data_IF_657312778373
#
_entry.id   IF_657312778373
#
_cell.length_a   1.000
_cell.length_b   1.000
_cell.length_c   1.000
_cell.angle_alpha   90.00
_cell.angle_beta   90.00
_cell.angle_gamma   90.00
#
_symmetry.space_group_name_H-M   'P 1'
#
loop_
_entity.id
_entity.type
_entity.pdbx_description
1 polymer ?
#
# COMPACT_ATOMS: atom_id res chain seq x y z
N UNK A 1 1.56 22.01 -4.89
CA UNK A 1 1.31 22.53 -3.98
C UNK A 1 1.90 23.90 -3.00
N UNK A 2 2.92 23.23 -2.52
CA UNK A 2 4.35 24.51 -2.16
C UNK A 2 4.89 24.92 -3.49
N UNK A 3 4.82 24.66 -4.61
CA UNK A 3 5.61 25.34 -5.37
C UNK A 3 4.82 26.28 -6.23
N UNK A 4 3.27 26.03 -5.96
CA UNK A 4 2.07 27.34 -6.31
C UNK A 4 2.28 28.15 -5.65
N UNK A 5 2.76 28.12 -3.83
CA UNK A 5 2.58 29.43 -2.82
C UNK A 5 3.84 30.09 -4.18
N UNK A 6 5.04 29.53 -3.47
CA UNK A 6 6.41 29.86 -4.01
C UNK A 6 6.61 30.92 -5.51
N UNK A 7 5.68 30.33 -6.04
CA UNK A 7 5.33 31.13 -7.92
C UNK A 7 4.36 32.17 -7.61
N UNK A 8 3.18 31.91 -6.96
CA UNK A 8 2.16 33.20 -6.40
C UNK A 8 2.87 34.37 -5.93
N UNK A 9 3.39 33.93 -4.71
CA UNK A 9 4.06 34.86 -3.78
C UNK A 9 5.36 35.90 -4.84
N UNK A 10 5.95 34.90 -5.62
CA UNK A 10 6.61 36.66 -6.56
C UNK A 10 5.73 37.02 -8.05
N UNK A 11 5.28 36.57 -8.15
CA UNK A 11 4.19 37.26 -8.88
C UNK A 11 3.15 38.74 -8.06
N UNK A 12 3.13 38.27 -6.55
CA UNK A 12 2.22 39.45 -5.83
C UNK A 12 3.43 40.06 -5.61
N UNK A 13 4.59 40.27 -5.41
CA UNK A 13 5.48 40.72 -5.00
C UNK A 13 5.48 40.03 -3.05
N UNK A 14 4.85 39.41 -2.38
CA UNK A 14 4.65 39.16 -1.21
C UNK A 14 6.13 37.87 -0.89
N UNK A 15 6.44 38.12 0.53
CA UNK A 15 7.40 37.60 1.13
C UNK A 15 6.83 36.09 1.54
N UNK A 16 7.80 35.00 0.72
CA UNK A 16 7.08 33.94 1.24
C UNK A 16 7.26 33.38 2.42
N UNK A 17 7.85 34.20 3.55
CA UNK A 17 7.94 33.82 4.83
C UNK A 17 6.65 34.40 5.77
N UNK A 18 6.33 34.96 5.16
CA UNK A 18 4.92 36.09 5.71
C UNK A 18 3.64 35.73 4.47
N UNK A 19 3.99 34.49 3.89
CA UNK A 19 2.59 34.20 3.29
C UNK A 19 1.81 33.20 3.72
N UNK A 20 0.47 33.38 3.92
CA UNK A 20 -0.57 32.02 3.73
C UNK A 20 -1.27 32.55 2.91
N UNK A 21 -1.27 30.74 2.95
CA UNK A 21 -2.36 30.58 1.33
C UNK A 21 -3.68 29.57 2.23
N UNK A 22 -4.69 30.31 1.61
CA UNK A 22 -6.52 29.66 2.37
C UNK A 22 -6.76 28.63 0.89
N UNK A 23 -6.97 27.49 1.52
CA UNK A 23 -7.59 26.63 0.16
C UNK A 23 -9.37 26.45 0.60
N UNK A 24 -10.28 25.84 0.01
CA UNK A 24 -11.44 25.64 0.35
C UNK A 24 -12.39 26.91 0.23
N UNK A 25 -11.94 28.13 0.48
CA UNK A 25 -12.82 29.23 0.40
C UNK A 25 -13.92 30.05 -0.70
N UNK A 26 -14.93 29.72 -0.28
CA UNK A 26 -15.87 29.62 -0.61
C UNK A 26 -16.64 30.95 -2.13
N UNK A 27 -16.68 31.32 -2.74
CA UNK A 27 -17.04 32.19 -4.25
C UNK A 27 -17.41 33.61 -3.36
N UNK A 28 -18.04 33.36 -2.56
CA UNK A 28 -19.49 34.18 -1.74
C UNK A 28 -18.56 35.09 -0.45
N UNK A 29 -17.63 34.30 -0.17
CA UNK A 29 -17.23 35.15 1.20
C UNK A 29 -16.29 36.34 0.62
N UNK A 30 -17.04 37.32 1.47
CA UNK A 30 -15.69 38.81 1.34
C UNK A 30 -14.38 38.97 2.01
N UNK A 31 -14.09 39.87 1.38
CA UNK A 31 -12.18 39.83 1.65
C UNK A 31 -11.73 40.20 3.13
N UNK A 32 -12.92 41.20 4.08
CA UNK A 32 -12.83 41.68 5.21
C UNK A 32 -13.09 40.15 6.38
N UNK A 33 -13.94 39.45 6.07
CA UNK A 33 -13.92 37.69 6.54
C UNK A 33 -13.24 37.11 6.27
N UNK A 34 -12.57 36.95 5.14
CA UNK A 34 -11.47 36.26 4.89
C UNK A 34 -9.91 36.46 5.94
N UNK A 35 -9.41 38.14 5.91
CA UNK A 35 -8.64 38.64 6.81
C UNK A 35 -9.20 38.43 8.30
N UNK A 36 -10.41 38.53 8.57
CA UNK A 36 -10.74 38.40 9.82
C UNK A 36 -10.66 36.56 10.47
N UNK A 37 -11.37 35.88 9.41
CA UNK A 37 -10.66 34.57 9.97
C UNK A 37 -9.41 33.82 10.02
N UNK A 38 -8.53 34.13 9.23
CA UNK A 38 -6.99 34.63 9.26
C UNK A 38 -6.34 35.02 10.56
N UNK A 39 -6.87 36.48 10.85
CA UNK A 39 -6.57 36.75 12.18
C UNK A 39 -6.86 35.98 13.32
N UNK A 40 -7.90 35.33 13.50
CA UNK A 40 -7.81 34.02 14.63
C UNK A 40 -6.95 33.49 15.19
N UNK A 41 -5.85 33.49 13.84
CA UNK A 41 -4.39 32.91 14.47
C UNK A 41 -3.50 33.78 15.03
N UNK A 42 -3.61 34.65 16.09
CA UNK A 42 -2.57 35.62 16.63
C UNK A 42 -1.39 35.51 16.31
N UNK A 43 -0.69 34.60 15.93
CA UNK A 43 0.74 34.60 15.39
C UNK A 43 1.23 34.72 14.48
N UNK A 44 -0.09 35.08 13.27
CA UNK A 44 -0.02 36.08 12.09
C UNK A 44 0.02 37.12 12.02
N UNK A 45 -0.54 37.94 13.05
CA UNK A 45 -0.65 39.19 13.42
C UNK A 45 -1.64 39.79 12.21
N UNK A 46 -1.81 41.05 11.84
CA UNK A 46 -2.89 41.37 10.77
C UNK A 46 -2.02 40.54 9.37
N UNK A 47 -3.27 40.40 8.79
CA UNK A 47 -3.66 39.64 7.77
C UNK A 47 -4.15 40.81 6.43
N UNK A 48 -3.52 40.62 5.23
CA UNK A 48 -4.60 41.25 3.76
C UNK A 48 -4.44 40.33 2.40
N UNK A 49 -5.47 39.97 1.99
CA UNK A 49 -5.52 39.66 0.75
C UNK A 49 -4.87 40.12 -0.03
N UNK A 50 -3.81 39.57 -0.72
CA UNK A 50 -3.07 39.49 -2.17
C UNK A 50 -3.48 39.52 -3.60
N UNK A 51 -4.32 38.20 -3.38
CA UNK A 51 -4.41 37.58 -4.56
C UNK A 51 -5.68 36.26 -4.40
N UNK A 52 -7.06 36.64 -5.19
CA UNK A 52 -7.68 35.05 -5.69
C UNK A 52 -7.51 34.67 -6.52
N UNK A 53 -7.33 33.35 -6.37
CA UNK A 53 -7.57 32.43 -7.58
C UNK A 53 -8.96 31.31 -7.74
N UNK A 54 -9.37 31.13 -8.60
CA UNK A 54 -10.51 29.79 -8.36
C UNK A 54 -9.42 28.21 -8.59
N UNK A 55 -9.93 27.55 -8.14
CA UNK A 55 -9.79 25.81 -8.36
C UNK A 55 -10.70 25.33 -8.83
N UNK A 56 -10.81 25.17 -10.05
CA UNK A 56 -11.63 23.87 -10.77
C UNK A 56 -11.65 22.67 -10.73
N UNK A 57 -10.61 22.57 -9.66
CA UNK A 57 -10.57 20.77 -9.27
C UNK A 57 -11.41 20.78 -8.04
N UNK A 58 -11.71 21.40 -7.15
CA UNK A 58 -12.66 21.54 -5.95
C UNK A 58 -13.57 22.52 -6.03
N UNK A 59 -13.74 23.49 -6.78
CA UNK A 59 -14.63 24.04 -7.05
C UNK A 59 -14.52 25.36 -6.24
N UNK A 60 -13.68 25.86 -5.38
CA UNK A 60 -13.45 26.64 -4.62
C UNK A 60 -12.32 27.88 -5.02
N UNK A 61 -12.61 28.65 -3.78
CA UNK A 61 -11.19 30.14 -4.57
C UNK A 61 -9.82 29.39 -3.45
N UNK A 62 -8.82 29.71 -3.79
CA UNK A 62 -7.63 29.58 -3.06
C UNK A 62 -7.46 31.21 -3.30
N UNK A 63 -7.09 31.53 -1.86
CA UNK A 63 -6.72 33.06 -1.30
C UNK A 63 -5.40 32.89 -0.86
N UNK A 64 -4.41 33.83 -1.73
CA UNK A 64 -3.17 34.16 -1.20
C UNK A 64 -2.87 35.99 0.50
N UNK A 65 -2.61 35.39 1.13
CA UNK A 65 -2.69 36.27 2.12
C UNK A 65 -0.88 36.71 2.45
N UNK A 66 -1.27 38.06 2.64
CA UNK A 66 -0.19 38.51 3.53
C UNK A 66 -0.09 38.74 5.03
N UNK A 67 0.79 38.12 5.92
CA UNK A 67 0.88 38.12 6.85
C UNK A 67 2.03 39.67 7.88
N UNK A 68 1.30 39.77 8.82
CA UNK A 68 2.63 40.71 8.84
C UNK A 68 3.64 40.02 9.97
N UNK A 69 3.46 39.17 10.97
CA UNK A 69 4.24 38.06 11.03
C UNK A 69 4.83 37.12 10.39
N UNK A 70 6.22 36.46 10.56
CA UNK A 70 6.80 35.18 9.89
C UNK A 70 5.60 34.15 10.22
N UNK A 71 5.34 33.11 8.99
CA UNK A 71 4.83 32.39 9.62
C UNK A 71 5.29 31.34 10.39
N UNK A 72 4.88 30.55 11.12
CA UNK A 72 5.29 29.72 11.90
C UNK A 72 4.44 27.99 12.15
N UNK A 73 5.07 27.39 11.50
CA UNK A 73 4.44 25.99 11.41
C UNK A 73 3.99 25.42 12.31
N UNK A 74 4.29 25.61 13.45
CA UNK A 74 3.89 25.15 14.92
C UNK A 74 2.56 25.89 15.10
N UNK A 75 2.72 27.27 14.89
CA UNK A 75 1.57 27.96 15.54
C UNK A 75 -0.16 27.79 14.60
N UNK A 76 0.12 27.94 13.32
CA UNK A 76 -0.48 27.66 12.07
C UNK A 76 -1.49 26.58 12.37
N UNK A 77 -2.38 26.48 12.67
CA UNK A 77 -3.47 25.34 12.31
C UNK A 77 -3.91 24.80 11.16
N UNK A 78 -3.95 23.50 10.67
CA UNK A 78 -4.06 22.56 8.96
C UNK A 78 -5.23 24.03 9.17
N UNK A 79 -6.14 23.59 9.74
CA UNK A 79 -7.67 24.23 9.27
C UNK A 79 -7.95 25.49 10.15
N UNK A 80 -8.81 26.72 9.34
CA UNK A 80 -9.76 27.48 9.78
C UNK A 80 -11.17 27.50 9.57
N UNK A 81 -11.90 27.88 10.85
CA UNK A 81 -13.26 27.63 10.09
C UNK A 81 -13.54 29.32 10.61
N UNK A 82 -14.41 29.57 9.70
CA UNK A 82 -14.48 31.04 9.62
C UNK A 82 -15.40 31.53 10.78
N UNK A 83 -15.51 33.17 10.44
CA UNK A 83 -15.69 33.26 12.15
C UNK A 83 -17.26 33.92 11.38
N UNK A 84 -17.79 33.58 10.40
CA UNK A 84 -19.51 33.39 10.41
C UNK A 84 -20.15 32.24 10.21
N UNK A 85 -19.21 31.21 10.69
CA UNK A 85 -19.31 29.72 10.61
C UNK A 85 -19.54 29.19 9.02
N UNK A 86 -19.37 27.81 9.13
CA UNK A 86 -18.91 27.42 7.68
C UNK A 86 -18.22 26.03 7.34
N UNK A 87 -17.79 25.49 6.05
CA UNK A 87 -16.71 24.65 6.38
C UNK A 87 -15.24 24.95 6.76
N UNK A 88 -14.30 24.47 7.21
CA UNK A 88 -13.68 25.15 7.18
C UNK A 88 -12.58 25.40 6.02
N UNK A 89 -11.24 25.76 6.22
CA UNK A 89 -10.72 26.00 5.26
C UNK A 89 -9.35 25.43 5.39
N UNK A 90 -8.27 25.07 4.68
CA UNK A 90 -7.26 24.78 4.83
C UNK A 90 -6.21 25.70 4.49
N UNK A 91 -4.99 25.37 5.72
CA UNK A 91 -3.67 26.23 5.50
C UNK A 91 -2.62 25.96 4.91
N UNK A 92 -2.20 26.67 4.17
CA UNK A 92 -0.66 26.05 3.44
C UNK A 92 0.53 26.96 3.57
N UNK A 93 1.70 27.51 4.31
CA UNK A 93 2.08 28.22 4.40
C UNK A 93 3.90 27.68 4.23
N UNK A 94 4.62 28.55 3.86
CA UNK A 94 5.60 28.32 3.36
C UNK A 94 6.59 27.32 4.97
N UNK A 95 7.32 26.23 4.28
CA UNK A 95 8.40 25.77 5.29
C UNK A 95 9.86 25.84 5.06
N UNK A 96 10.48 26.36 5.69
CA UNK A 96 11.88 26.40 4.89
C UNK A 96 12.49 25.11 4.95
N UNK A 97 13.11 24.26 3.63
CA UNK A 97 13.77 22.98 3.80
C UNK A 97 14.77 22.67 5.04
N UNK A 98 14.61 22.68 5.87
CA UNK A 98 15.87 22.19 7.70
C UNK A 98 16.88 21.25 6.96
N UNK A 99 18.07 21.80 6.20
CA UNK A 99 19.48 21.25 6.01
C UNK A 99 20.07 20.78 7.75
N UNK A 100 19.23 21.12 8.50
CA UNK A 100 19.79 20.44 10.18
C UNK A 100 18.99 19.41 10.65
N UNK A 101 18.74 18.07 10.34
CA UNK A 101 17.99 17.35 11.10
C UNK A 101 17.16 16.08 9.77
N UNK A 102 17.96 15.15 9.65
CA UNK A 102 17.06 13.68 8.97
C UNK A 102 17.10 13.37 7.53
N UNK A 103 17.71 14.42 6.43
CA UNK A 103 17.56 14.51 5.26
C UNK A 103 18.47 13.04 4.89
N UNK A 104 19.83 13.42 5.48
CA UNK A 104 20.57 12.32 5.60
C UNK A 104 20.09 10.80 5.90
N UNK A 105 19.10 10.76 6.92
CA UNK A 105 18.56 9.68 7.84
C UNK A 105 17.34 8.52 6.92
N UNK A 106 16.11 9.84 6.21
CA UNK A 106 15.75 9.53 5.41
C UNK A 106 16.42 8.75 4.27
N UNK A 107 17.41 9.50 3.61
CA UNK A 107 18.09 9.55 2.05
C UNK A 107 18.50 8.21 2.49
N UNK A 108 19.03 7.71 3.59
CA UNK A 108 19.55 6.28 3.77
C UNK A 108 18.69 4.82 4.47
N UNK A 109 17.50 5.66 4.87
CA UNK A 109 16.18 4.42 5.21
C UNK A 109 15.98 4.19 3.47
N UNK A 110 15.72 5.14 2.61
CA UNK A 110 15.01 5.41 1.45
C UNK A 110 16.15 4.75 0.38
N UNK A 111 17.21 4.85 0.51
CA UNK A 111 18.51 4.04 -0.65
C UNK A 111 18.08 2.21 0.01
N UNK A 112 18.41 2.19 1.19
CA UNK A 112 18.14 0.92 2.24
C UNK A 112 16.52 -0.49 1.48
N UNK A 113 15.95 0.51 1.66
CA UNK A 113 14.20 0.42 1.42
C UNK A 113 14.35 -0.15 -0.40
N UNK A 114 15.13 1.06 -1.41
CA UNK A 114 15.24 0.49 -2.50
C UNK A 114 15.92 -0.55 -3.04
N UNK A 115 17.09 -0.80 -2.32
CA UNK A 115 18.16 -2.22 -2.15
C UNK A 115 17.06 -3.35 -1.71
N UNK A 116 16.34 -3.12 -0.41
CA UNK A 116 15.49 -4.37 -0.43
C UNK A 116 14.99 -4.87 -1.43
N UNK A 117 14.32 -3.71 -2.05
CA UNK A 117 12.98 -3.93 -3.30
C UNK A 117 13.53 -4.50 -4.48
N UNK A 118 14.92 -4.37 -4.64
CA UNK A 118 15.88 -4.38 -6.01
C UNK A 118 15.68 -3.91 -6.42
N UNK A 119 15.24 -2.00 -6.10
CA UNK A 119 15.15 -1.13 -7.35
C UNK A 119 16.30 0.09 -6.92
N UNK A 120 15.98 1.16 -7.82
CA UNK A 120 16.84 1.99 -7.76
C UNK A 120 16.71 3.46 -7.81
N UNK A 121 17.36 4.59 -7.55
CA UNK A 121 17.00 6.10 -7.64
C UNK A 121 16.33 6.32 -8.86
N UNK A 122 16.74 5.68 -9.73
CA UNK A 122 15.65 6.09 -11.64
C UNK A 122 14.71 5.52 -11.40
N UNK A 123 13.90 4.34 -10.67
CA UNK A 123 12.80 4.43 -10.34
C UNK A 123 11.80 5.06 -9.58
N UNK A 124 12.76 5.79 -8.92
CA UNK A 124 12.14 6.92 -7.84
C UNK A 124 11.49 8.03 -8.91
N UNK A 125 12.62 8.53 -9.77
CA UNK A 125 12.44 9.93 -10.58
C UNK A 125 11.53 9.45 -12.00
N UNK A 126 11.43 8.47 -12.30
CA UNK A 126 10.45 7.56 -13.21
C UNK A 126 8.83 8.31 -12.47
N UNK A 127 8.49 7.75 -11.18
CA UNK A 127 7.73 7.86 -10.17
C UNK A 127 7.30 9.62 -10.34
N UNK A 128 8.41 10.11 -9.73
CA UNK A 128 8.10 11.70 -9.53
C UNK A 128 8.39 12.79 -11.24
N UNK A 129 8.88 12.15 -12.14
CA UNK A 129 8.89 13.12 -12.97
C UNK A 129 8.05 12.52 -14.41
N UNK A 130 6.99 12.02 -14.35
CA UNK A 130 6.04 11.44 -15.12
C UNK A 130 6.08 12.05 -16.93
N UNK A 131 6.27 13.17 -16.50
CA UNK A 131 6.44 14.61 -18.07
C UNK A 131 7.52 14.21 -18.90
N UNK A 132 8.65 14.14 -18.89
CA UNK A 132 9.78 13.87 -19.94
C UNK A 132 9.90 12.78 -20.80
N UNK A 133 8.78 11.82 -20.72
CA UNK A 133 8.73 10.99 -22.12
C UNK A 133 7.62 10.77 -22.53
N UNK A 134 6.48 11.67 -22.14
CA UNK A 134 5.54 11.22 -22.92
C UNK A 134 5.05 11.90 -24.84
N UNK A 135 6.24 12.24 -25.33
CA UNK A 135 5.66 12.37 -26.53
C UNK A 135 6.25 11.84 -27.93
N UNK A 136 7.28 10.73 -26.82
CA UNK A 136 8.38 9.46 -28.29
C UNK A 136 7.17 8.26 -28.36
N UNK A 137 7.00 8.28 -30.19
CA UNK A 137 6.58 6.80 -30.06
C UNK A 137 6.87 5.81 -29.41
N UNK A 138 8.48 5.79 -29.25
CA UNK A 138 9.42 5.08 -28.71
C UNK A 138 9.17 4.73 -27.13
N UNK A 139 8.45 5.49 -26.74
CA UNK A 139 7.84 5.27 -25.44
C UNK A 139 6.92 4.86 -25.22
N UNK A 140 5.91 4.96 -26.20
CA UNK A 140 4.81 3.50 -26.97
C UNK A 140 5.04 2.56 -27.18
N UNK A 141 5.90 2.39 -27.90
CA UNK A 141 6.66 1.06 -28.45
C UNK A 141 7.29 0.41 -27.22
N UNK A 142 7.88 0.95 -26.17
CA UNK A 142 8.91 0.71 -25.43
C UNK A 142 7.77 0.17 -23.87
N UNK A 143 6.55 1.09 -23.94
CA UNK A 143 5.51 0.58 -22.93
C UNK A 143 4.73 0.00 -23.21
N UNK A 144 4.18 -0.42 -24.60
CA UNK A 144 3.92 -1.40 -25.13
C UNK A 144 4.75 -2.94 -24.88
N UNK A 145 6.07 -2.38 -25.50
CA UNK A 145 6.91 -3.94 -25.47
C UNK A 145 7.31 -4.01 -23.83
N UNK A 146 7.20 -3.26 -22.69
CA UNK A 146 7.42 -3.35 -21.44
C UNK A 146 6.02 -4.16 -21.33
N UNK A 147 4.98 -4.05 -21.31
CA UNK A 147 3.27 -4.50 -21.00
C UNK A 147 3.84 -6.08 -21.63
N UNK A 148 4.28 -6.14 -23.09
CA UNK A 148 4.21 -7.08 -23.96
C UNK A 148 5.65 -8.15 -23.10
N UNK A 149 6.29 -7.30 -22.64
CA UNK A 149 7.27 -7.86 -21.45
C UNK A 149 6.82 -8.46 -20.13
N UNK A 150 5.90 -7.53 -19.74
CA UNK A 150 5.53 -8.02 -18.36
C UNK A 150 4.25 -9.04 -18.50
N UNK A 151 3.54 -9.50 -19.43
CA UNK A 151 2.54 -10.12 -19.85
C UNK A 151 2.86 -11.33 -20.79
N UNK A 152 4.23 -11.05 -21.56
CA UNK A 152 4.93 -12.61 -22.69
C UNK A 152 6.36 -12.85 -22.04
N UNK A 153 6.79 -12.37 -20.39
CA UNK A 153 8.03 -13.48 -20.37
C UNK A 153 7.85 -15.25 -20.89
N UNK A 154 8.60 -15.20 -21.21
CA UNK A 154 8.46 -16.68 -21.57
C UNK A 154 8.42 -17.86 -20.35
N UNK A 155 7.49 -18.66 -20.71
CA UNK A 155 6.46 -19.17 -19.38
C UNK A 155 7.75 -20.65 -19.01
N UNK A 156 8.88 -19.60 -18.67
CA UNK A 156 9.87 -20.54 -17.68
C UNK A 156 9.30 -20.05 -16.43
N UNK A 157 8.68 -20.87 -15.80
CA UNK A 157 8.30 -21.10 -14.50
C UNK A 157 6.95 -20.36 -13.53
N UNK A 158 6.09 -21.51 -14.38
CA UNK A 158 4.79 -21.52 -13.28
C UNK A 158 5.27 -22.19 -11.91
N UNK A 159 5.99 -21.81 -11.25
CA UNK A 159 6.80 -21.88 -10.02
C UNK A 159 6.06 -21.96 -8.82
N UNK A 160 4.89 -20.85 -8.59
CA UNK A 160 4.05 -21.03 -7.50
C UNK A 160 2.50 -19.94 -7.85
N UNK A 161 1.74 -21.16 -8.55
CA UNK A 161 0.61 -20.76 -8.58
C UNK A 161 0.26 -20.76 -7.39
N UNK A 162 -0.80 -20.02 -7.11
CA UNK A 162 -1.64 -19.94 -5.99
C UNK A 162 -2.16 -20.73 -5.48
N UNK A 163 -1.42 -21.22 -4.35
CA UNK A 163 -1.79 -22.32 -3.69
C UNK A 163 -3.60 -22.40 -3.08
N UNK A 164 -3.57 -23.79 -3.98
CA UNK A 164 -5.10 -24.23 -3.37
C UNK A 164 -5.33 -24.67 -2.07
N UNK A 165 -6.99 -23.80 -1.66
CA UNK A 165 -7.23 -24.77 -0.73
C UNK A 165 -7.34 -25.95 -0.03
N UNK A 166 -7.04 -26.01 1.17
CA UNK A 166 -6.86 -26.98 1.96
C UNK A 166 -7.55 -27.38 3.03
N UNK A 167 -8.30 -27.94 3.90
CA UNK A 167 -8.94 -27.83 4.66
C UNK A 167 -8.94 -28.64 5.84
N UNK A 168 -8.11 -29.85 5.49
CA UNK A 168 -7.80 -30.82 6.50
C UNK A 168 -8.61 -31.74 6.79
N UNK A 169 -10.40 -31.77 5.59
CA UNK A 169 -10.94 -32.66 5.85
C UNK A 169 -10.95 -33.97 4.62
N UNK A 170 -11.17 -35.14 5.39
CA UNK A 170 -10.49 -36.89 4.84
C UNK A 170 -12.38 -37.01 4.61
N UNK A 171 -12.77 -37.39 3.20
CA UNK A 171 -12.28 -37.16 2.00
C UNK A 171 -12.29 -35.79 1.82
N UNK A 172 -11.13 -35.62 0.73
CA UNK A 172 -10.63 -34.09 0.60
C UNK A 172 -12.22 -33.26 -0.29
N UNK A 173 -12.42 -32.59 0.06
CA UNK A 173 -13.60 -31.58 -0.73
C UNK A 173 -13.81 -31.51 -2.11
N UNK A 174 -14.05 -31.23 -2.69
CA UNK A 174 -14.28 -31.14 -4.62
C UNK A 174 -14.04 -29.44 -4.89
N UNK A 175 -12.87 -29.40 -5.37
CA UNK A 175 -12.23 -28.36 -5.87
C UNK A 175 -11.10 -27.85 -4.58
N UNK A 176 -10.87 -28.74 -3.38
CA UNK A 176 -9.44 -28.90 -2.44
C UNK A 176 -8.52 -29.29 -2.94
N UNK A 177 -7.41 -29.22 -2.35
CA UNK A 177 -6.16 -30.04 -2.84
C UNK A 177 -5.86 -30.79 -0.97
N UNK A 178 -5.44 -32.25 -1.71
CA UNK A 178 -5.20 -33.53 -0.67
C UNK A 178 -3.87 -32.71 0.07
N UNK A 179 -3.62 -33.19 1.15
CA UNK A 179 -2.56 -32.99 2.38
C UNK A 179 -1.22 -32.86 1.82
N UNK A 180 -0.81 -34.04 1.25
CA UNK A 180 0.61 -33.88 0.50
C UNK A 180 1.02 -33.82 -0.42
N UNK A 181 -0.31 -33.33 -1.12
CA UNK A 181 0.03 -32.03 -2.77
C UNK A 181 0.38 -30.64 -2.46
N UNK A 182 -0.75 -30.41 -0.79
CA UNK A 182 -0.98 -28.96 -0.72
C UNK A 182 0.84 -28.95 0.26
N UNK A 183 1.05 -29.72 0.79
CA UNK A 183 2.48 -29.54 1.92
C UNK A 183 3.56 -28.92 0.87
N UNK A 184 3.61 -30.18 -0.19
CA UNK A 184 4.92 -29.92 -1.47
C UNK A 184 4.79 -28.81 -1.60
N UNK A 185 3.62 -27.60 -1.75
CA UNK A 185 3.35 -26.70 -3.16
C UNK A 185 3.59 -25.35 -1.46
N UNK A 186 3.48 -25.95 -0.62
CA UNK A 186 3.60 -24.46 0.67
C UNK A 186 5.42 -24.76 1.04
N UNK A 187 5.53 -25.68 1.04
CA UNK A 187 7.42 -25.90 1.38
C UNK A 187 7.91 -25.06 -0.08
N UNK A 188 7.50 -25.79 -1.40
CA UNK A 188 7.96 -24.62 -2.49
C UNK A 188 7.92 -23.33 -2.65
N UNK A 189 6.82 -23.12 -1.91
CA UNK A 189 6.65 -21.47 -2.04
C UNK A 189 7.57 -20.75 -0.89
N UNK A 190 7.25 -21.36 0.41
CA UNK A 190 8.48 -20.46 1.36
C UNK A 190 10.08 -20.67 0.93
N UNK A 191 10.63 -21.92 0.25
CA UNK A 191 11.82 -22.24 -0.10
C UNK A 191 12.65 -21.74 -1.36
N UNK A 192 11.45 -21.46 -2.39
CA UNK A 192 11.75 -20.89 -3.53
C UNK A 192 10.63 -19.77 -3.96
N UNK A 193 9.65 -19.01 -2.99
CA UNK A 193 9.22 -18.12 -3.63
C UNK A 193 10.09 -16.47 -3.26
N UNK A 194 9.61 -16.07 -4.45
CA UNK A 194 10.19 -15.01 -4.67
C UNK A 194 9.53 -13.82 -4.23
N UNK A 195 8.52 -14.11 -3.95
CA UNK A 195 7.76 -12.68 -3.64
C UNK A 195 7.96 -12.30 -1.79
N UNK A 196 7.62 -11.23 -0.96
CA UNK A 196 8.24 -10.60 0.49
C UNK A 196 7.78 -12.42 1.53
N UNK A 197 8.09 -12.09 2.43
CA UNK A 197 7.83 -12.99 3.78
C UNK A 197 6.67 -12.58 3.81
N UNK A 198 5.74 -11.27 3.87
CA UNK A 198 4.76 -11.51 4.38
C UNK A 198 3.61 -11.50 3.45
N UNK A 199 4.05 -11.68 1.74
CA UNK A 199 3.11 -12.18 1.07
C UNK A 199 3.27 -13.78 1.31
N UNK A 200 3.99 -14.14 0.84
CA UNK A 200 4.22 -15.90 1.69
C UNK A 200 2.83 -16.00 2.80
N UNK A 201 3.38 -15.27 4.20
CA UNK A 201 2.17 -15.96 5.28
C UNK A 201 1.01 -15.48 4.58
N UNK A 202 0.59 -15.01 3.76
CA UNK A 202 -0.63 -14.56 3.67
C UNK A 202 -0.97 -15.37 2.35
N UNK A 203 -0.20 -15.59 1.62
CA UNK A 203 -0.60 -16.69 0.66
C UNK A 203 -1.14 -18.36 1.63
N UNK A 204 -0.12 -18.86 2.68
CA UNK A 204 -0.53 -19.75 3.30
C UNK A 204 -1.95 -19.68 3.93
N UNK A 205 -1.90 -18.60 4.72
CA UNK A 205 -3.17 -18.30 5.17
C UNK A 205 -4.17 -18.14 4.87
N UNK A 206 -4.01 -17.31 3.40
CA UNK A 206 -5.46 -17.45 2.83
C UNK A 206 -5.84 -19.47 1.73
N UNK A 207 -4.71 -20.28 1.97
CA UNK A 207 -4.52 -21.38 1.51
C UNK A 207 -5.27 -22.20 2.24
N UNK A 208 -5.56 -21.81 3.64
CA UNK A 208 -6.13 -22.38 4.52
C UNK A 208 -7.66 -22.72 4.89
N UNK A 209 -8.20 -23.72 5.30
CA UNK A 209 -9.71 -23.31 5.81
C UNK A 209 -9.73 -24.70 7.14
N UNK A 210 -11.08 -24.75 7.63
CA UNK A 210 -11.52 -25.17 8.70
C UNK A 210 -10.62 -26.01 9.61
N UNK A 211 -10.14 -27.06 10.11
CA UNK A 211 -9.75 -27.84 10.71
C UNK A 211 -7.98 -27.07 10.58
N UNK A 212 -7.91 -26.98 9.73
CA UNK A 212 -6.35 -26.59 9.30
C UNK A 212 -5.95 -25.13 9.47
N UNK A 213 -6.77 -24.09 8.97
CA UNK A 213 -6.75 -22.83 9.67
C UNK A 213 -6.99 -22.66 11.01
N UNK A 214 -7.69 -23.28 12.08
CA UNK A 214 -7.70 -23.42 13.10
C UNK A 214 -6.59 -23.79 14.23
N UNK A 215 -5.77 -24.60 13.35
CA UNK A 215 -4.67 -25.30 14.09
C UNK A 215 -3.50 -23.63 14.10
N UNK A 216 -3.59 -23.20 13.06
CA UNK A 216 -3.14 -21.99 12.99
C UNK A 216 -3.03 -20.88 13.60
N UNK A 217 -4.06 -20.41 13.97
CA UNK A 217 -5.08 -19.88 14.52
C UNK A 217 -4.61 -20.13 15.99
N UNK A 218 -4.75 -21.10 16.48
CA UNK A 218 -4.18 -21.62 18.15
C UNK A 218 -2.84 -21.50 18.27
N UNK A 219 -1.79 -21.73 16.93
CA UNK A 219 -0.77 -21.13 17.43
C UNK A 219 -0.34 -20.20 17.25
N UNK A 220 -0.89 -19.04 16.87
CA UNK A 220 -0.68 -17.63 16.41
C UNK A 220 -1.17 -17.17 17.77
N UNK A 221 -2.06 -17.53 18.45
CA UNK A 221 -2.34 -17.16 20.08
C UNK A 221 -1.23 -17.49 20.91
N UNK A 222 -0.78 -18.35 20.76
CA UNK A 222 -0.09 -18.77 21.68
C UNK A 222 1.34 -18.53 21.70
N UNK A 223 1.89 -18.56 20.22
CA UNK A 223 3.51 -17.83 19.59
C UNK A 223 3.15 -16.81 18.81
N UNK A 224 2.67 -15.80 18.66
CA UNK A 224 2.71 -14.37 17.85
C UNK A 224 4.01 -14.01 16.63
N UNK A 225 5.23 -14.73 17.19
CA UNK A 225 6.37 -14.49 16.37
C UNK A 225 6.61 -15.50 15.48
N UNK A 226 5.88 -16.94 15.52
CA UNK A 226 5.86 -17.87 14.86
C UNK A 226 6.08 -18.32 13.68
N UNK A 227 7.56 -18.41 12.53
CA UNK A 227 7.70 -18.36 11.43
C UNK A 227 6.43 -19.39 10.11
N UNK A 228 6.89 -18.81 8.82
CA UNK A 228 6.26 -19.89 8.29
C UNK A 228 5.99 -20.95 8.12
N UNK A 229 7.55 -21.73 8.33
CA UNK A 229 8.12 -23.42 8.55
C UNK A 229 7.51 -24.00 9.40
N UNK A 230 7.12 -23.04 10.95
CA UNK A 230 6.70 -23.63 12.30
C UNK A 230 5.21 -23.94 11.91
N UNK A 231 4.71 -22.96 11.18
CA UNK A 231 3.10 -23.22 10.47
C UNK A 231 3.09 -24.77 9.55
N UNK A 232 4.12 -24.96 8.97
CA UNK A 232 3.89 -26.00 8.21
C UNK A 232 4.37 -26.59 8.59
N UNK A 233 4.87 -26.82 9.60
CA UNK A 233 5.31 -27.86 10.74
C UNK A 233 4.44 -28.62 11.37
N UNK A 234 3.57 -27.72 11.86
CA UNK A 234 2.20 -27.93 13.05
C UNK A 234 1.06 -28.43 12.13
N UNK A 235 1.01 -28.06 10.45
CA UNK A 235 0.03 -29.05 9.74
C UNK A 235 0.56 -30.20 9.37
N UNK A 236 1.76 -30.36 9.01
CA UNK A 236 2.24 -31.61 9.03
C UNK A 236 2.60 -32.87 9.98
N UNK A 237 2.25 -32.18 11.06
CA UNK A 237 2.42 -32.96 12.21
C UNK A 237 0.97 -33.81 12.55
N UNK A 238 -0.01 -33.02 12.01
CA UNK A 238 -1.10 -33.20 12.33
C UNK A 238 -2.02 -33.98 11.16
N UNK A 239 -1.62 -33.18 10.23
CA UNK A 239 -2.41 -34.14 8.72
C UNK A 239 -1.19 -34.78 7.93
N UNK A 240 -0.46 -35.15 8.91
CA UNK A 240 0.90 -36.19 8.01
C UNK A 240 0.71 -37.54 8.41
N UNK A 241 0.11 -38.04 9.34
CA UNK A 241 -0.03 -38.93 9.97
C UNK A 241 -0.65 -39.87 9.25
N UNK A 242 -0.14 -40.91 8.33
CA UNK A 242 -0.45 -41.62 7.34
C UNK A 242 -1.33 -42.76 8.22
N UNK A 243 -2.26 -42.96 7.42
CA UNK A 243 -3.00 -44.15 8.05
C UNK A 243 -2.35 -45.67 8.04
N UNK A 244 -1.98 -45.84 9.85
CA UNK A 244 -1.44 -47.68 9.64
C UNK A 244 -1.50 -48.06 8.66
N UNK A 245 0.09 -49.13 8.86
CA UNK A 245 0.04 -50.23 7.50
C UNK A 245 -1.63 -51.56 8.26
N UNK A 246 -1.77 -51.21 9.41
CA UNK A 246 -3.34 -51.76 9.59
C UNK A 246 -4.69 -51.42 9.20
N UNK A 247 -4.66 -49.63 9.29
CA UNK A 247 -5.69 -49.00 8.97
C UNK A 247 -5.92 -49.53 7.34
N UNK A 248 -4.64 -49.50 5.99
CA UNK A 248 -4.64 -49.86 4.81
C UNK A 248 -4.95 -51.47 4.50
N UNK A 249 -4.25 -51.96 5.75
CA UNK A 249 -4.67 -53.28 5.44
C UNK A 249 -6.55 -53.91 5.85
N UNK A 250 -6.89 -53.09 6.79
CA UNK A 250 -8.51 -53.11 6.87
C UNK A 250 -9.14 -53.00 5.51
N UNK A 251 -8.75 -51.32 5.34
CA UNK A 251 -9.38 -50.74 4.25
C UNK A 251 -9.30 -52.01 2.48
N UNK A 252 -8.27 -52.16 2.45
CA UNK A 252 -7.92 -53.58 1.73
C UNK A 252 -8.92 -54.73 1.63
N UNK A 253 -8.81 -55.11 3.02
CA UNK A 253 -9.74 -56.32 2.78
C UNK A 253 -11.31 -55.96 3.03
N UNK A 254 -11.84 -54.72 3.32
CA UNK A 254 -12.93 -54.32 3.35
C UNK A 254 -14.01 -53.68 1.94
N UNK A 255 -12.21 -53.85 0.52
CA UNK A 255 -12.73 -53.72 -0.35
C UNK A 255 -13.17 -54.65 -1.46
N UNK A 256 -14.67 -54.72 -1.42
CA UNK A 256 -15.19 -56.17 -2.61
C UNK A 256 -15.51 -55.35 -3.88
N UNK A 257 -15.27 -56.01 -5.01
CA UNK A 257 -15.90 -55.60 -6.26
C UNK A 257 -17.82 -55.20 -5.86
N UNK A 258 -17.98 -54.58 -6.64
CA UNK A 258 -19.33 -54.37 -6.39
C UNK A 258 -20.13 -54.90 -7.98
N UNK A 259 -21.77 -55.42 -7.31
CA UNK A 259 -22.23 -55.69 -8.61
C UNK A 259 -22.80 -54.67 -9.78
N UNK A 260 -21.89 -55.01 -10.61
CA UNK A 260 -21.55 -54.31 -12.14
C UNK A 260 -20.30 -53.66 -12.26
N UNK A 261 -19.12 -53.47 -11.44
CA UNK A 261 -17.75 -52.79 -11.29
C UNK A 261 -17.31 -53.83 -12.53
N UNK A 262 -16.36 -53.07 -13.60
CA UNK A 262 -15.95 -54.33 -14.43
C UNK A 262 -14.80 -54.34 -14.57
N UNK A 263 -14.22 -55.66 -14.45
CA UNK A 263 -12.77 -55.84 -14.68
C UNK A 263 -12.31 -55.93 -15.55
N UNK A 264 -11.07 -54.77 -15.16
CA UNK A 264 -10.17 -54.32 -16.63
C UNK A 264 -8.83 -55.28 -16.50
N UNK A 265 -9.15 -56.30 -17.65
CA UNK A 265 -8.50 -56.63 -17.99
C UNK A 265 -7.23 -56.46 -18.91
#
# INVERSE_FOLDING_TARGET
MGLDLVNWCRGEGVDVKHALLLYGVPENIAVDVIEETAETVKALGKVQVRGKMFSPQQQSLMVLCECREETDSTKIPPELVPVMGGCAWNTVHYVEPQHNGSSDAFTEKLLKLLQSEGKTMDDVQRICNPNEQHGSPESIIRAVGDVWSRTNKPPDSNAFRRLRTFSGVSPTPSGEECFDIWLEQAKLLVDEGECSEKEKQRRILESLKGPALEIIQAMRMTDPDASLMEYIQAIESIFGVTQSGEDLYFSFRSLQQQSGERQTS
#
